data_IF_072936825805
#
_entry.id   IF_072936825805
#
_cell.length_a   1.000
_cell.length_b   1.000
_cell.length_c   1.000
_cell.angle_alpha   90.00
_cell.angle_beta   90.00
_cell.angle_gamma   90.00
#
_symmetry.space_group_name_H-M   'P 1'
#
loop_
_entity.id
_entity.type
_entity.pdbx_description
1 polymer ?
#
# COMPACT_ATOMS: atom_id res chain seq x y z
N UNK A 1 -2.15 37.46 -5.97
CA UNK A 1 -3.04 36.48 -6.54
C UNK A 1 -2.12 36.31 -7.96
N UNK A 2 -1.62 37.19 -8.78
CA UNK A 2 -0.90 36.92 -9.71
C UNK A 2 0.25 36.32 -9.59
N UNK A 3 1.22 36.55 -9.08
CA UNK A 3 2.46 35.87 -8.46
C UNK A 3 2.16 34.64 -8.02
N UNK A 4 1.41 34.46 -7.14
CA UNK A 4 0.80 32.84 -6.79
C UNK A 4 0.83 31.87 -7.71
N UNK A 5 -0.10 32.52 -8.42
CA UNK A 5 -0.55 31.60 -10.02
C UNK A 5 0.62 31.48 -10.52
N UNK A 6 1.41 32.28 -11.12
CA UNK A 6 2.31 32.53 -11.87
C UNK A 6 3.59 31.01 -11.55
N UNK A 7 3.76 31.21 -9.74
CA UNK A 7 4.43 30.66 -9.60
C UNK A 7 4.04 28.85 -9.46
N UNK A 8 2.69 28.81 -9.06
CA UNK A 8 2.12 27.67 -9.17
C UNK A 8 2.37 26.94 -10.63
N UNK A 9 2.14 27.83 -11.93
CA UNK A 9 2.25 27.36 -13.40
C UNK A 9 3.44 26.78 -13.48
N UNK A 10 4.52 27.48 -13.05
CA UNK A 10 6.08 27.26 -13.02
C UNK A 10 6.24 26.24 -12.71
N UNK A 11 5.61 26.00 -11.47
CA UNK A 11 6.06 24.30 -10.90
C UNK A 11 5.82 23.45 -11.72
N UNK A 12 3.90 23.67 -12.45
CA UNK A 12 3.81 22.26 -12.76
C UNK A 12 4.22 22.10 -14.11
N UNK A 13 4.74 23.34 -14.55
CA UNK A 13 4.76 23.37 -15.84
C UNK A 13 6.75 22.24 -15.81
N UNK A 14 7.60 22.71 -14.82
CA UNK A 14 9.03 21.88 -14.19
C UNK A 14 8.31 20.19 -13.81
N UNK A 15 7.42 20.17 -13.63
CA UNK A 15 7.01 18.75 -12.95
C UNK A 15 6.75 17.79 -13.89
N UNK A 16 5.89 18.67 -15.03
CA UNK A 16 5.58 17.83 -16.63
C UNK A 16 7.37 17.77 -17.12
N UNK A 17 7.87 18.73 -17.42
CA UNK A 17 9.12 18.33 -17.76
C UNK A 17 9.94 17.23 -17.38
N UNK A 18 10.16 17.48 -15.59
CA UNK A 18 10.37 16.57 -14.82
C UNK A 18 10.08 14.92 -15.62
N UNK A 19 9.14 14.45 -14.87
CA UNK A 19 8.27 13.84 -15.85
C UNK A 19 8.34 13.13 -17.10
N UNK A 20 8.22 13.44 -18.11
CA UNK A 20 8.57 13.47 -19.83
C UNK A 20 9.99 13.31 -19.38
N UNK A 21 11.27 13.97 -19.13
CA UNK A 21 12.39 13.52 -19.63
C UNK A 21 13.08 13.34 -18.89
N UNK A 22 12.59 13.05 -17.39
CA UNK A 22 13.64 12.01 -16.40
C UNK A 22 12.96 10.43 -16.27
N UNK A 23 11.47 10.74 -15.26
CA UNK A 23 11.29 10.33 -14.77
C UNK A 23 10.04 8.96 -15.44
N UNK A 24 9.73 9.33 -16.59
CA UNK A 24 9.25 8.06 -17.82
C UNK A 24 10.32 7.90 -18.15
N UNK A 25 11.49 8.02 -18.77
CA UNK A 25 12.62 7.40 -19.66
C UNK A 25 13.46 6.23 -18.11
N UNK A 26 13.71 6.83 -16.86
CA UNK A 26 13.83 6.07 -16.38
C UNK A 26 13.14 4.93 -15.61
N UNK A 27 11.99 4.92 -15.37
CA UNK A 27 10.71 4.00 -15.66
C UNK A 27 11.16 2.97 -16.65
N UNK A 28 10.46 3.66 -17.55
CA UNK A 28 10.84 2.59 -18.45
C UNK A 28 12.01 1.63 -18.63
N UNK A 29 13.34 2.18 -18.57
CA UNK A 29 14.47 1.52 -18.59
C UNK A 29 14.75 0.14 -17.17
N UNK A 30 13.98 0.49 -16.37
CA UNK A 30 13.91 -0.01 -15.15
C UNK A 30 12.90 -0.57 -14.39
N UNK A 31 11.84 -0.48 -15.16
CA UNK A 31 11.20 -1.42 -14.69
C UNK A 31 10.62 -2.45 -15.79
N UNK A 32 10.03 -3.64 -15.60
CA UNK A 32 9.83 -5.45 -16.14
C UNK A 32 7.98 -5.08 -16.21
N UNK A 33 7.93 -5.39 -17.48
CA UNK A 33 6.18 -5.74 -17.64
C UNK A 33 5.55 -5.88 -16.55
N UNK A 34 5.73 -6.53 -15.89
CA UNK A 34 4.93 -7.64 -14.52
C UNK A 34 4.81 -6.45 -13.71
N UNK A 35 5.76 -5.37 -13.43
CA UNK A 35 5.40 -4.16 -12.70
C UNK A 35 4.52 -2.96 -12.89
N UNK A 36 4.83 -2.76 -14.24
CA UNK A 36 4.36 -2.07 -14.86
C UNK A 36 2.89 -2.44 -14.76
N UNK A 37 2.21 -3.63 -15.21
CA UNK A 37 0.73 -4.01 -14.62
C UNK A 37 0.44 -3.97 -13.76
N UNK A 38 1.45 -4.14 -12.67
CA UNK A 38 1.09 -3.70 -10.98
C UNK A 38 0.54 -2.38 -10.96
N UNK A 39 1.48 -1.79 -11.54
CA UNK A 39 0.85 0.24 -11.05
C UNK A 39 0.02 0.11 -12.15
N UNK A 40 -0.42 -0.27 -13.28
CA UNK A 40 -1.28 -0.10 -13.72
C UNK A 40 -2.97 -0.64 -13.38
N UNK A 41 -2.86 -1.85 -12.36
CA UNK A 41 -3.86 -2.22 -11.34
C UNK A 41 -4.09 -1.43 -10.41
N UNK A 42 -3.21 -0.63 -9.56
CA UNK A 42 -3.00 0.09 -8.75
C UNK A 42 -3.56 1.28 -8.96
N UNK A 43 -3.46 2.07 -10.14
CA UNK A 43 -3.80 3.60 -10.30
C UNK A 43 -5.95 3.33 -11.02
N UNK A 44 -6.05 1.62 -11.50
CA UNK A 44 -7.60 1.52 -11.47
C UNK A 44 -8.29 1.51 -10.51
N UNK A 45 -7.71 1.56 -9.22
CA UNK A 45 -8.60 2.33 -8.07
C UNK A 45 -8.24 3.33 -7.12
N UNK A 46 -7.97 4.54 -8.42
CA UNK A 46 -7.66 5.83 -8.07
C UNK A 46 -8.56 6.59 -9.02
N UNK A 47 -9.33 7.52 -8.02
CA UNK A 47 -9.98 8.49 -8.75
C UNK A 47 -9.13 9.54 -9.73
N UNK A 48 -9.47 8.92 -11.18
CA UNK A 48 -8.97 9.87 -12.28
C UNK A 48 -9.07 11.13 -11.99
N UNK A 49 -8.10 11.72 -11.86
CA UNK A 49 -7.93 13.50 -11.76
C UNK A 49 -8.32 14.09 -12.91
N UNK A 50 -9.03 14.49 -13.46
CA UNK A 50 -10.07 15.48 -14.49
C UNK A 50 -10.09 14.44 -15.46
N UNK A 51 -8.92 14.00 -15.92
CA UNK A 51 -9.46 12.97 -17.41
C UNK A 51 -9.33 11.74 -17.37
N UNK A 52 -9.87 10.75 -17.80
CA UNK A 52 -10.26 9.73 -17.91
C UNK A 52 -9.40 8.94 -18.41
N UNK A 53 -8.60 8.17 -18.64
CA UNK A 53 -7.77 7.66 -19.67
C UNK A 53 -7.72 6.23 -20.22
N UNK A 54 -7.67 6.75 -21.93
CA UNK A 54 -8.41 5.79 -22.83
C UNK A 54 -7.60 5.79 -23.68
N UNK A 55 -6.97 4.05 -23.87
CA UNK A 55 -7.51 2.96 -23.28
C UNK A 55 -6.92 2.54 -22.45
N UNK A 56 -7.65 1.34 -21.58
CA UNK A 56 -7.60 0.87 -20.73
C UNK A 56 -6.30 -0.20 -21.63
N UNK A 57 -4.74 -0.62 -20.37
CA UNK A 57 -4.30 -1.21 -20.92
C UNK A 57 -4.82 -2.86 -20.42
N UNK A 58 -5.77 -3.80 -21.72
CA UNK A 58 -5.88 -5.07 -21.40
C UNK A 58 -5.52 -5.58 -20.97
N UNK A 59 -4.05 -6.30 -21.17
CA UNK A 59 -3.25 -6.86 -20.44
C UNK A 59 -2.36 -7.00 -19.17
N UNK A 60 -2.92 -5.69 -18.82
CA UNK A 60 -2.36 -5.31 -17.00
C UNK A 60 -3.80 -6.06 -16.09
N UNK A 61 -4.86 -6.71 -16.86
CA UNK A 61 -6.76 -6.57 -16.11
C UNK A 61 -6.68 -7.77 -16.92
N UNK A 62 -5.93 -9.31 -16.53
CA UNK A 62 -6.29 -10.77 -17.54
C UNK A 62 -8.11 -10.46 -16.88
N UNK A 63 -8.77 -10.90 -17.89
CA UNK A 63 -10.08 -11.48 -17.32
C UNK A 63 -10.33 -12.36 -16.14
N UNK A 64 -10.92 -11.80 -14.88
CA UNK A 64 -10.57 -12.82 -14.19
C UNK A 64 -10.61 -14.58 -14.30
N UNK A 65 -10.11 -15.22 -14.90
CA UNK A 65 -10.19 -16.52 -14.87
C UNK A 65 -9.84 -16.48 -13.33
N UNK A 66 -11.10 -16.65 -12.46
CA UNK A 66 -11.21 -17.22 -11.12
C UNK A 66 -9.77 -17.98 -11.11
N UNK A 67 -8.96 -17.45 -10.39
CA UNK A 67 -8.00 -18.61 -9.83
C UNK A 67 -8.32 -19.24 -8.97
N UNK A 68 -9.17 -20.10 -8.97
CA UNK A 68 -9.31 -21.57 -8.57
C UNK A 68 -7.96 -21.92 -8.01
N UNK A 69 -6.60 -21.44 -8.05
CA UNK A 69 -5.71 -22.22 -7.83
C UNK A 69 -5.30 -21.92 -6.19
N UNK A 70 -5.52 -20.86 -5.59
CA UNK A 70 -5.30 -21.19 -4.13
C UNK A 70 -5.69 -22.46 -3.53
N UNK A 71 -4.64 -23.17 -3.52
CA UNK A 71 -5.30 -24.84 -3.43
C UNK A 71 -6.11 -24.82 -2.03
N UNK A 72 -7.07 -25.31 -1.84
CA UNK A 72 -7.42 -25.76 -0.75
C UNK A 72 -6.46 -26.28 0.50
N UNK A 73 -5.89 -25.31 0.66
CA UNK A 73 -4.35 -25.33 1.98
C UNK A 73 -5.37 -25.35 3.00
N UNK A 74 -5.61 -26.26 3.99
CA UNK A 74 -5.66 -26.01 5.06
C UNK A 74 -4.36 -25.64 6.09
N UNK A 75 -4.47 -24.78 6.87
CA UNK A 75 -4.13 -24.47 7.55
C UNK A 75 -4.13 -24.59 8.93
N UNK A 76 -3.22 -25.12 9.94
CA UNK A 76 -3.77 -25.89 10.79
C UNK A 76 -3.17 -24.87 12.24
N UNK A 77 -3.91 -24.16 13.17
CA UNK A 77 -3.70 -23.65 13.94
C UNK A 77 -4.07 -24.14 15.63
N UNK A 78 -3.18 -23.81 16.35
CA UNK A 78 -3.28 -24.56 17.50
C UNK A 78 -4.71 -24.90 18.41
N UNK A 79 -6.50 -24.13 17.98
CA UNK A 79 -7.22 -24.12 18.17
C UNK A 79 -8.42 -25.10 17.19
N UNK A 80 -7.53 -25.26 15.93
CA UNK A 80 -8.19 -25.51 15.41
C UNK A 80 -7.81 -25.41 13.51
N UNK A 81 -8.49 -25.70 12.45
CA UNK A 81 -8.07 -25.59 11.43
C UNK A 81 -9.23 -24.41 10.30
N UNK A 82 -8.38 -23.81 9.49
CA UNK A 82 -9.15 -23.24 8.29
C UNK A 82 -8.66 -23.04 6.62
N UNK A 83 -9.45 -22.91 6.15
CA UNK A 83 -9.26 -23.46 4.75
C UNK A 83 -8.26 -21.79 4.39
N UNK A 84 -7.51 -21.19 3.49
CA UNK A 84 -7.20 -19.89 3.35
C UNK A 84 -8.34 -19.05 2.89
N UNK A 85 -9.38 -19.50 2.02
CA UNK A 85 -10.78 -18.28 1.72
C UNK A 85 -11.25 -18.59 3.22
N UNK A 86 -11.60 -19.24 4.57
CA UNK A 86 -11.88 -19.03 5.39
C UNK A 86 -10.98 -18.02 6.12
N UNK A 87 -9.72 -18.05 6.24
CA UNK A 87 -9.12 -17.21 6.90
C UNK A 87 -8.78 -16.23 6.62
N UNK A 88 -8.99 -15.41 4.78
CA UNK A 88 -9.06 -14.63 4.44
C UNK A 88 -10.25 -13.71 4.64
N UNK A 89 -11.31 -14.27 4.89
CA UNK A 89 -12.96 -14.30 4.99
C UNK A 89 -12.68 -13.71 6.35
N UNK A 90 -12.53 -14.67 7.37
CA UNK A 90 -12.51 -13.36 8.78
C UNK A 90 -11.46 -12.56 9.10
N UNK A 91 -10.18 -12.48 8.50
CA UNK A 91 -9.76 -11.58 8.40
C UNK A 91 -10.27 -10.14 7.97
N UNK A 92 -10.90 -10.28 6.45
CA UNK A 92 -11.61 -9.25 5.72
C UNK A 92 -12.75 -8.99 6.67
N UNK A 93 -13.20 -9.28 7.48
CA UNK A 93 -14.62 -9.00 8.20
C UNK A 93 -14.27 -8.30 9.71
N UNK A 94 -13.18 -8.03 9.94
CA UNK A 94 -12.79 -7.52 10.97
C UNK A 94 -12.90 -5.69 11.30
N UNK A 95 -13.52 -5.02 11.74
CA UNK A 95 -13.74 -4.05 11.53
C UNK A 95 -12.25 -2.87 12.02
N UNK A 96 -11.58 -3.22 11.32
CA UNK A 96 -10.28 -2.06 11.45
C UNK A 96 -9.34 -2.65 10.20
N UNK A 97 -8.40 -1.77 10.21
CA UNK A 97 -7.71 -2.21 9.07
C UNK A 97 -6.06 -2.63 9.61
N UNK A 98 -5.38 -3.90 8.85
CA UNK A 98 -4.74 -4.99 9.13
C UNK A 98 -3.33 -4.74 8.41
N UNK A 99 -2.53 -4.37 9.42
CA UNK A 99 -0.82 -5.08 8.30
C UNK A 99 0.17 -5.65 8.82
N UNK A 100 0.71 -6.72 8.34
CA UNK A 100 1.79 -6.84 9.14
C UNK A 100 2.88 -7.01 8.13
N UNK A 101 3.86 -7.27 9.06
CA UNK A 101 5.28 -6.15 8.51
C UNK A 101 5.90 -8.09 9.23
N UNK A 102 6.86 -8.53 8.29
CA UNK A 102 7.63 -9.19 8.93
C UNK A 102 9.23 -8.86 9.75
N UNK A 103 9.42 -9.95 10.23
CA UNK A 103 10.83 -9.47 10.84
C UNK A 103 12.04 -8.79 10.36
N UNK A 104 11.91 -8.72 8.97
CA UNK A 104 12.67 -8.17 7.59
C UNK A 104 12.12 -7.09 7.33
N UNK A 105 10.95 -6.61 7.79
CA UNK A 105 10.61 -4.80 7.93
C UNK A 105 9.89 -4.63 6.24
N UNK A 106 9.42 -5.82 5.77
CA UNK A 106 8.59 -6.47 4.87
C UNK A 106 7.26 -6.18 5.09
N UNK A 107 6.37 -5.67 4.15
CA UNK A 107 5.19 -5.60 4.06
C UNK A 107 4.36 -6.86 3.53
N UNK A 108 4.16 -7.72 4.48
CA UNK A 108 3.51 -9.22 3.73
C UNK A 108 1.91 -9.15 3.74
N UNK A 109 1.30 -8.79 4.49
CA UNK A 109 -0.18 -8.34 4.34
C UNK A 109 -0.75 -7.59 4.61
N UNK A 110 -1.99 -7.37 3.97
CA UNK A 110 -3.35 -6.56 4.73
C UNK A 110 -4.37 -6.88 4.69
N UNK A 111 -5.21 -7.05 5.37
CA UNK A 111 -7.80 -7.07 5.23
C UNK A 111 -7.50 -6.18 4.00
N UNK A 112 -8.84 -6.32 3.42
CA UNK A 112 -9.35 -5.87 2.56
C UNK A 112 -10.82 -5.99 2.71
N UNK A 113 -11.81 -5.20 3.08
CA UNK A 113 -12.84 -5.22 3.29
C UNK A 113 -14.08 -4.85 2.06
N UNK A 114 -13.59 -4.31 1.18
CA UNK A 114 -14.08 -3.67 -0.20
C UNK A 114 -14.20 -2.52 0.17
N UNK A 115 -14.02 -1.67 1.44
CA UNK A 115 -14.62 -0.50 1.54
C UNK A 115 -13.09 0.47 1.19
N UNK A 116 -13.37 1.54 1.08
CA UNK A 116 -12.24 3.10 1.21
C UNK A 116 -11.63 3.31 2.12
N UNK A 117 -10.08 2.54 2.05
CA UNK A 117 -9.03 2.67 3.23
C UNK A 117 -8.52 3.67 3.37
N UNK A 118 -8.83 3.86 4.87
CA UNK A 118 -7.67 5.21 5.28
C UNK A 118 -6.50 5.27 4.66
N UNK A 119 -5.62 4.69 4.94
CA UNK A 119 -4.36 4.75 4.35
C UNK A 119 -4.37 3.23 3.14
N UNK A 120 -3.67 4.48 1.90
CA UNK A 120 -3.53 3.99 0.88
C UNK A 120 -2.83 2.65 0.72
N UNK A 121 -3.33 1.87 -0.28
CA UNK A 121 -2.42 0.11 0.32
C UNK A 121 -1.92 -0.57 -0.93
N UNK A 122 -0.98 0.14 -2.33
CA UNK A 122 -1.20 -0.61 -3.51
C UNK A 122 -0.72 -1.23 -3.51
N UNK A 123 -1.19 -2.56 -3.95
CA UNK A 123 -0.72 -4.01 -4.45
C UNK A 123 0.70 -4.12 -4.26
N UNK A 124 1.67 -2.66 -5.16
CA UNK A 124 3.20 -2.61 -4.83
C UNK A 124 3.63 -2.48 -3.89
N UNK A 125 2.96 -1.89 -2.65
CA UNK A 125 3.54 -2.02 -1.40
C UNK A 125 3.87 -3.65 -1.18
N UNK A 126 3.45 -4.62 -1.26
CA UNK A 126 3.85 -5.98 -0.87
C UNK A 126 4.91 -6.22 -1.66
N UNK A 127 5.21 -7.07 -0.69
CA UNK A 127 6.91 -7.95 -0.35
C UNK A 127 8.25 -6.39 -0.24
N UNK A 128 7.29 -4.76 -0.27
CA UNK A 128 8.63 -3.76 -0.04
C UNK A 128 8.83 -3.76 1.60
N UNK A 129 10.12 -2.70 1.93
CA UNK A 129 9.67 -2.30 3.01
C UNK A 129 8.99 -1.45 3.23
N UNK A 130 8.98 -1.69 4.57
CA UNK A 130 7.68 -1.08 5.44
C UNK A 130 7.75 0.74 5.48
N UNK A 131 9.63 0.98 5.38
CA UNK A 131 9.70 2.56 5.07
C UNK A 131 9.31 3.04 4.06
N UNK A 132 9.22 2.62 2.71
CA UNK A 132 9.16 2.83 1.47
C UNK A 132 7.43 3.65 1.26
N UNK A 133 6.53 2.87 2.26
CA UNK A 133 5.56 3.10 2.84
C UNK A 133 4.95 4.48 3.16
N UNK A 134 6.10 4.95 4.00
CA UNK A 134 5.86 6.28 4.77
C UNK A 134 6.46 7.62 4.11
N UNK A 135 5.86 8.70 4.30
CA UNK A 135 6.53 9.82 4.54
C UNK A 135 8.22 10.02 4.80
N UNK A 136 8.69 10.59 4.25
CA UNK A 136 10.32 10.62 5.04
C UNK A 136 10.11 11.48 6.09
N UNK A 137 9.78 12.34 6.57
CA UNK A 137 9.17 12.61 8.06
C UNK A 137 9.13 11.77 9.15
N UNK A 138 8.51 11.04 8.65
CA UNK A 138 7.99 9.95 9.36
C UNK A 138 8.62 8.77 9.31
N UNK A 139 9.80 8.15 8.91
CA UNK A 139 10.50 7.19 8.54
C UNK A 139 11.36 6.87 9.46
N UNK A 140 11.64 8.09 10.27
CA UNK A 140 13.15 7.81 11.59
C UNK A 140 11.66 7.44 13.16
N UNK A 141 10.72 7.81 13.17
CA UNK A 141 9.91 6.95 13.92
C UNK A 141 9.18 6.09 13.64
N UNK A 142 9.26 5.42 12.63
CA UNK A 142 8.78 4.03 12.57
C UNK A 142 9.75 2.89 12.83
N UNK A 143 10.84 3.24 12.13
CA UNK A 143 13.18 2.66 12.45
C UNK A 143 12.57 2.69 14.18
N UNK A 144 13.01 3.93 14.55
CA UNK A 144 12.43 3.58 16.01
C UNK A 144 11.69 2.58 16.88
N UNK A 145 10.55 2.71 15.96
CA UNK A 145 9.27 1.79 16.89
C UNK A 145 10.11 0.11 16.55
N UNK A 146 10.31 0.01 15.61
CA UNK A 146 10.59 -1.40 15.08
C UNK A 146 11.62 -1.61 15.84
N UNK A 147 12.56 -0.88 15.85
CA UNK A 147 13.60 -1.32 16.40
C UNK A 147 13.51 -1.12 18.13
N UNK A 148 12.42 -0.78 18.55
CA UNK A 148 11.96 -0.73 20.09
C UNK A 148 11.36 -2.21 20.08
N UNK A 149 10.44 -2.70 19.56
CA UNK A 149 9.73 -3.66 19.13
C UNK A 149 11.15 -5.09 18.94
N UNK A 150 12.02 -4.90 18.53
CA UNK A 150 13.22 -5.73 17.68
C UNK A 150 13.95 -6.61 19.70
N UNK A 151 14.09 -4.81 19.77
CA UNK A 151 14.95 -5.17 21.29
C UNK A 151 14.01 -5.35 22.65
N UNK A 152 12.83 -6.14 22.52
CA UNK A 152 11.80 -6.42 23.45
C UNK A 152 11.78 -4.93 24.59
N UNK A 153 11.92 -3.53 23.94
CA UNK A 153 11.74 -2.68 24.92
C UNK A 153 10.59 -2.33 25.02
N UNK A 154 9.88 -2.69 23.87
CA UNK A 154 8.11 -2.82 23.92
C UNK A 154 7.45 -3.42 23.07
N UNK A 155 6.07 -3.89 23.49
CA UNK A 155 5.19 -4.64 22.95
C UNK A 155 4.27 -4.08 22.34
N UNK A 156 3.87 -2.63 22.29
CA UNK A 156 2.62 -2.06 22.12
C UNK A 156 3.49 -0.63 21.71
N UNK A 157 2.65 0.39 21.15
CA UNK A 157 3.19 1.29 20.76
C UNK A 157 1.40 1.96 20.27
N UNK A 158 1.52 3.40 20.33
CA UNK A 158 0.02 3.65 20.23
C UNK A 158 0.51 4.83 19.65
N UNK A 159 -0.37 5.30 18.23
CA UNK A 159 -0.06 6.85 17.51
C UNK A 159 -1.73 6.73 17.67
N UNK A 160 -2.11 8.46 18.20
CA UNK A 160 -3.16 9.08 17.76
C UNK A 160 -2.80 10.15 16.66
N UNK A 161 -3.47 10.11 15.40
CA UNK A 161 -3.19 11.32 14.50
C UNK A 161 -4.80 11.65 14.17
N UNK A 162 -4.91 12.70 13.68
CA UNK A 162 -5.85 13.38 12.50
C UNK A 162 -6.04 12.98 10.87
N UNK A 163 -7.02 12.04 10.78
CA UNK A 163 -7.27 11.99 9.15
C UNK A 163 -8.26 12.73 8.20
N UNK A 164 -8.58 12.92 7.84
CA UNK A 164 -9.73 13.50 6.96
C UNK A 164 -11.22 14.45 8.02
N UNK A 165 -10.30 14.97 8.82
CA UNK A 165 -11.00 14.99 10.01
C UNK A 165 -11.41 14.48 11.08
N UNK A 166 -11.05 13.37 11.09
CA UNK A 166 -11.61 12.19 12.03
C UNK A 166 -10.58 11.75 12.80
N UNK A 167 -10.28 11.41 14.16
CA UNK A 167 -9.46 11.04 15.30
C UNK A 167 -9.15 9.32 14.59
N UNK A 168 -7.90 9.52 14.34
CA UNK A 168 -7.44 7.93 14.14
C UNK A 168 -6.36 7.25 14.81
N UNK A 169 -7.01 5.92 15.22
CA UNK A 169 -6.06 5.56 16.63
C UNK A 169 -5.01 4.60 15.68
N UNK A 170 -3.79 3.98 15.80
CA UNK A 170 -3.30 3.70 14.91
C UNK A 170 -2.03 2.23 16.13
N UNK A 171 -2.41 1.17 16.41
CA UNK A 171 -2.24 0.08 17.33
C UNK A 171 -1.02 0.00 16.32
N UNK A 172 0.13 -0.23 16.65
CA UNK A 172 1.69 -1.05 16.12
C UNK A 172 1.96 -2.31 17.30
N UNK A 173 1.74 -3.47 17.24
CA UNK A 173 2.10 -4.54 18.32
C UNK A 173 2.72 -5.51 17.82
N UNK A 174 3.95 -5.77 18.41
CA UNK A 174 4.71 -6.50 18.71
C UNK A 174 4.32 -8.01 18.35
N UNK A 175 4.14 -9.37 17.49
CA UNK A 175 3.22 -9.96 17.09
C UNK A 175 4.22 -11.36 17.80
N UNK A 176 6.00 -11.44 18.15
CA UNK A 176 6.99 -12.05 18.30
C UNK A 176 7.52 -11.86 19.02
#
# INVERSE_FOLDING_TARGET
WQERLSSALTRAEEMIYKEKNILFPLCAKNFKEEEWKSIARDFAHMEPCLIVPQPRWQEAFPQEKEESSLSDGIIHLPTGRLTVKELTALLNTLPFEITFVDAHDINRYWNDDGAPKLFSRPATALGREVYTCHPPKVVPMVKNLIDSFRTGKQDLFDVWMEKNGEPVLVHALRAF
#
